data_IF_779269224898
#
_entry.id   IF_779269224898
#
_cell.length_a   1.000
_cell.length_b   1.000
_cell.length_c   1.000
_cell.angle_alpha   90.00
_cell.angle_beta   90.00
_cell.angle_gamma   90.00
#
_symmetry.space_group_name_H-M   'P 1'
#
loop_
_entity.id
_entity.type
_entity.pdbx_description
1 polymer ?
#
# COMPACT_ATOMS: atom_id res chain seq x y z
N UNK A 1 10.73 -22.58 10.90
CA UNK A 1 10.28 -21.71 10.45
C UNK A 1 9.02 -21.56 10.12
N UNK A 2 8.32 -20.58 11.16
CA UNK A 2 6.09 -20.51 11.31
C UNK A 2 6.15 -19.24 10.92
N UNK A 3 5.21 -19.23 10.06
CA UNK A 3 4.72 -17.94 9.67
C UNK A 3 3.51 -17.44 10.66
N UNK A 4 3.41 -16.04 11.16
CA UNK A 4 2.68 -16.00 12.87
C UNK A 4 1.84 -15.46 11.54
N UNK A 5 0.17 -16.16 11.64
CA UNK A 5 -0.89 -15.27 11.40
C UNK A 5 -1.63 -14.66 12.72
N UNK A 6 -1.70 -14.03 13.06
CA UNK A 6 -2.55 -13.57 14.48
C UNK A 6 -4.23 -13.49 13.70
N UNK A 7 -5.10 -14.63 13.67
CA UNK A 7 -5.89 -14.19 13.41
C UNK A 7 -7.17 -14.29 14.81
N UNK A 8 -7.97 -13.15 14.62
CA UNK A 8 -8.91 -12.59 15.79
C UNK A 8 -10.03 -13.17 16.13
N UNK A 9 -10.04 -14.79 16.32
CA UNK A 9 -10.85 -15.38 16.90
C UNK A 9 -10.85 -15.91 18.67
N UNK A 10 -9.48 -15.58 18.47
CA UNK A 10 -8.56 -15.54 20.09
C UNK A 10 -8.74 -14.13 20.93
N UNK A 11 -9.19 -14.32 22.07
CA UNK A 11 -9.30 -13.38 22.58
C UNK A 11 -7.55 -12.31 22.41
N UNK A 12 -8.25 -11.00 22.61
CA UNK A 12 -7.00 -10.39 22.15
C UNK A 12 -5.63 -10.53 23.20
N UNK A 13 -5.76 -11.00 24.47
CA UNK A 13 -4.92 -11.15 25.31
C UNK A 13 -4.19 -12.78 25.23
N UNK A 14 -5.02 -13.56 24.52
CA UNK A 14 -3.91 -14.40 24.66
C UNK A 14 -3.03 -14.07 22.78
N UNK A 15 -3.55 -13.87 22.34
CA UNK A 15 -2.91 -13.72 21.28
C UNK A 15 -1.70 -12.41 21.51
N UNK A 16 -1.89 -11.93 22.62
CA UNK A 16 -0.87 -10.80 22.88
C UNK A 16 0.19 -11.70 23.42
N UNK A 17 -0.55 -12.53 24.51
CA UNK A 17 0.65 -13.48 25.38
C UNK A 17 1.45 -14.83 24.78
N UNK A 18 0.95 -15.28 23.72
CA UNK A 18 1.96 -15.69 22.42
C UNK A 18 2.73 -15.21 21.52
N UNK A 19 2.38 -14.21 21.05
CA UNK A 19 3.14 -12.73 20.44
C UNK A 19 4.14 -12.40 21.30
N UNK A 20 4.20 -12.04 22.51
CA UNK A 20 5.49 -11.81 24.13
C UNK A 20 6.23 -12.86 24.19
N UNK A 21 5.45 -14.23 24.01
CA UNK A 21 6.41 -15.41 24.68
C UNK A 21 7.39 -15.89 23.07
N UNK A 22 6.73 -15.75 22.21
CA UNK A 22 7.55 -16.19 20.77
C UNK A 22 8.77 -14.90 20.71
N UNK A 23 8.22 -13.51 20.79
CA UNK A 23 9.23 -12.45 20.82
C UNK A 23 10.31 -12.20 21.72
N UNK A 24 9.91 -12.81 22.94
CA UNK A 24 10.95 -12.69 24.78
C UNK A 24 12.14 -13.89 23.93
N UNK A 25 11.84 -14.71 23.35
CA UNK A 25 13.02 -15.90 23.90
C UNK A 25 13.85 -16.13 22.19
N UNK A 26 13.49 -15.32 21.40
CA UNK A 26 14.28 -16.28 20.19
C UNK A 26 14.18 -15.36 18.93
N UNK A 27 13.64 -14.37 18.40
CA UNK A 27 13.62 -13.49 17.89
C UNK A 27 14.37 -12.00 17.10
N UNK A 28 14.91 -11.63 16.71
CA UNK A 28 15.18 -10.07 16.13
C UNK A 28 14.35 -9.74 15.06
N UNK A 29 13.80 -9.86 14.52
CA UNK A 29 12.96 -9.64 13.40
C UNK A 29 11.74 -10.64 13.00
N UNK A 30 10.78 -9.99 12.29
CA UNK A 30 9.46 -10.23 11.82
C UNK A 30 9.17 -10.19 10.27
N UNK A 31 9.38 -11.62 9.76
CA UNK A 31 9.60 -11.16 8.08
C UNK A 31 7.64 -10.66 7.93
N UNK A 32 7.02 -10.85 8.23
CA UNK A 32 5.59 -11.28 8.23
C UNK A 32 4.14 -10.46 9.41
N UNK A 33 4.12 -9.56 9.27
CA UNK A 33 2.54 -9.16 10.43
C UNK A 33 1.92 -8.80 9.95
N UNK A 34 0.42 -9.31 10.22
CA UNK A 34 -0.99 -9.12 9.79
C UNK A 34 -1.71 -8.73 11.19
N UNK A 35 -2.02 -7.51 11.11
CA UNK A 35 -2.95 -7.01 12.34
C UNK A 35 -4.55 -6.65 11.48
N UNK A 36 -5.15 -7.17 12.57
CA UNK A 36 -6.41 -6.74 11.79
C UNK A 36 -7.06 -6.76 12.86
N UNK A 37 -7.46 -4.38 12.88
CA UNK A 37 -7.86 -4.14 13.94
C UNK A 37 -9.44 -3.04 13.69
N UNK A 38 -10.22 -4.21 14.15
CA UNK A 38 -11.49 -3.34 14.50
C UNK A 38 -11.70 -2.48 15.88
N UNK A 39 -11.92 -1.43 15.42
CA UNK A 39 -12.82 -0.20 16.72
C UNK A 39 -13.97 -0.61 17.36
N UNK A 40 -14.17 -0.60 18.41
CA UNK A 40 -13.32 0.16 19.33
C UNK A 40 -12.38 -1.10 20.06
N UNK A 41 -12.46 -2.52 19.76
CA UNK A 41 -12.17 -3.03 20.76
C UNK A 41 -10.65 -3.54 20.11
N UNK A 42 -9.95 -3.21 19.19
CA UNK A 42 -8.82 -3.36 18.39
C UNK A 42 -8.37 -2.11 19.22
N UNK A 43 -8.59 -1.11 20.01
CA UNK A 43 -7.75 -0.07 20.20
C UNK A 43 -6.99 -0.27 22.13
N UNK A 44 -7.77 -1.43 22.86
CA UNK A 44 -7.45 -1.90 23.43
C UNK A 44 -5.90 -2.97 23.43
N UNK A 45 -6.36 -3.51 22.49
CA UNK A 45 -5.52 -4.49 21.96
C UNK A 45 -4.04 -3.75 21.27
N UNK A 46 -4.29 -2.68 20.50
CA UNK A 46 -3.56 -2.07 20.25
C UNK A 46 -2.42 -1.13 21.11
N UNK A 47 -2.84 -0.95 21.99
CA UNK A 47 -2.32 0.06 23.24
C UNK A 47 -1.05 -1.19 24.10
N UNK A 48 -2.04 -2.28 24.00
CA UNK A 48 -1.03 -3.75 25.23
C UNK A 48 -0.08 -4.43 23.89
N UNK A 49 -0.15 -3.60 22.64
CA UNK A 49 0.29 -4.52 21.78
C UNK A 49 1.87 -3.81 21.38
N UNK A 50 1.81 -2.19 21.54
CA UNK A 50 2.84 -1.16 22.16
C UNK A 50 3.61 -1.21 23.16
N UNK A 51 2.52 -1.46 24.37
CA UNK A 51 3.41 -1.84 25.82
C UNK A 51 4.12 -2.99 25.77
N UNK A 52 4.09 -4.23 25.00
CA UNK A 52 4.38 -5.33 24.81
C UNK A 52 6.07 -5.18 23.62
N UNK A 53 5.76 -4.71 22.83
CA UNK A 53 7.02 -4.34 22.08
C UNK A 53 7.88 -3.69 22.40
N UNK A 54 7.68 -2.38 23.45
CA UNK A 54 8.43 -1.49 23.80
C UNK A 54 9.29 -2.61 25.24
N UNK A 55 8.74 -2.95 25.81
CA UNK A 55 9.09 -4.06 26.75
C UNK A 55 10.03 -4.90 26.35
N UNK A 56 9.79 -5.59 25.16
CA UNK A 56 10.81 -6.96 24.20
C UNK A 56 11.80 -5.74 23.37
N UNK A 57 11.45 -4.78 23.29
CA UNK A 57 12.89 -3.71 22.96
C UNK A 57 13.71 -3.34 23.88
N UNK A 58 13.20 -3.14 24.95
CA UNK A 58 13.69 -2.65 26.52
C UNK A 58 14.72 -3.52 27.02
N UNK A 59 14.02 -4.86 26.93
CA UNK A 59 14.79 -5.92 27.72
C UNK A 59 15.65 -6.55 27.07
N UNK A 60 15.93 -6.58 25.15
CA UNK A 60 17.01 -6.57 24.06
C UNK A 60 17.25 -5.13 24.24
N UNK A 61 17.89 -4.46 24.48
CA UNK A 61 18.76 -3.30 24.11
C UNK A 61 18.60 -2.92 22.70
N UNK A 62 17.70 -3.49 21.71
CA UNK A 62 17.56 -3.07 20.45
C UNK A 62 16.29 -3.42 20.06
N UNK A 63 15.91 -2.55 18.32
CA UNK A 63 14.78 -2.32 17.84
C UNK A 63 14.53 -4.48 17.22
N UNK A 64 13.16 -4.05 16.94
CA UNK A 64 12.88 -5.18 16.28
C UNK A 64 12.28 -4.76 14.72
N UNK A 65 13.20 -5.73 13.67
CA UNK A 65 13.36 -5.49 12.22
C UNK A 65 11.62 -5.88 12.13
N UNK A 66 11.25 -5.53 11.15
CA UNK A 66 9.73 -5.47 10.59
C UNK A 66 10.52 -6.11 8.99
N UNK A 67 10.13 -6.87 8.08
CA UNK A 67 10.35 -6.90 6.56
C UNK A 67 8.42 -6.89 5.45
N UNK A 68 7.34 -7.25 6.50
CA UNK A 68 6.07 -6.86 5.67
C UNK A 68 5.39 -6.68 6.44
N UNK A 69 4.26 -5.71 6.05
CA UNK A 69 2.76 -5.12 7.30
C UNK A 69 2.05 -5.47 6.55
N UNK A 70 0.85 -5.90 6.83
CA UNK A 70 -0.58 -6.25 6.55
C UNK A 70 -1.30 -5.91 7.66
N UNK A 71 -1.90 -4.36 6.97
CA UNK A 71 -2.91 -3.77 7.77
C UNK A 71 -4.02 -3.35 7.46
N UNK A 72 -5.03 -4.40 8.14
CA UNK A 72 -6.61 -4.00 8.13
C UNK A 72 -7.43 -3.43 9.10
N UNK A 73 -7.81 -2.07 9.11
CA UNK A 73 -8.26 -1.16 10.25
C UNK A 73 -9.18 -0.20 9.77
N UNK A 74 -10.53 -0.65 10.33
CA UNK A 74 -12.04 0.37 10.40
C UNK A 74 -11.32 1.14 11.50
N UNK A 75 -10.50 2.07 11.60
CA UNK A 75 -10.23 3.54 12.50
C UNK A 75 -9.09 3.79 12.86
N UNK A 76 -8.97 4.23 14.29
CA UNK A 76 -8.26 5.36 14.54
C UNK A 76 -6.03 5.15 14.11
N UNK A 77 -6.16 5.56 13.37
CA UNK A 77 -4.82 5.99 12.87
C UNK A 77 -3.62 6.34 13.78
N UNK A 78 -3.82 7.23 15.11
CA UNK A 78 -2.47 7.29 15.24
C UNK A 78 -2.09 6.31 16.56
N UNK A 79 -2.81 5.20 16.56
CA UNK A 79 -2.20 4.33 17.23
C UNK A 79 -1.28 2.96 16.41
N UNK A 80 -2.12 3.00 15.20
CA UNK A 80 -1.20 2.11 14.18
C UNK A 80 -0.28 2.58 14.11
N UNK A 81 -0.06 3.73 13.62
CA UNK A 81 1.25 4.48 13.65
C UNK A 81 2.31 4.06 14.67
N UNK A 82 1.82 4.55 16.00
CA UNK A 82 3.16 4.44 17.36
C UNK A 82 3.84 2.71 16.87
N UNK A 83 2.73 1.93 16.76
CA UNK A 83 2.66 0.44 16.94
C UNK A 83 4.11 0.00 15.80
N UNK A 84 4.05 1.20 14.61
CA UNK A 84 5.06 0.76 13.55
C UNK A 84 6.20 1.48 13.55
N UNK A 85 5.81 2.55 14.43
CA UNK A 85 7.49 2.84 14.77
C UNK A 85 8.46 2.61 15.67
N UNK A 86 7.76 1.96 16.46
CA UNK A 86 8.63 0.10 17.53
C UNK A 86 8.85 -0.70 16.33
N UNK A 87 8.58 -0.39 14.91
CA UNK A 87 9.95 -1.16 14.38
C UNK A 87 10.93 -0.37 13.48
N UNK A 88 12.03 -1.42 13.31
CA UNK A 88 13.29 -0.72 12.23
C UNK A 88 12.15 -0.71 11.21
N UNK A 89 12.34 0.54 10.52
CA UNK A 89 11.50 1.08 9.43
C UNK A 89 12.17 0.80 8.28
N UNK A 90 13.36 0.88 7.84
CA UNK A 90 14.89 0.41 6.94
C UNK A 90 14.38 -0.77 6.59
N UNK A 91 13.69 -1.58 6.86
CA UNK A 91 13.96 -3.28 6.62
C UNK A 91 12.71 -3.91 6.28
N UNK A 92 11.33 -2.84 6.30
CA UNK A 92 10.24 -2.84 5.76
C UNK A 92 10.62 -2.29 4.07
N UNK A 93 9.82 -3.88 3.53
CA UNK A 93 9.71 -4.09 1.99
C UNK A 93 8.48 -3.76 1.45
N UNK A 94 7.51 -4.51 1.95
CA UNK A 94 6.21 -4.52 1.42
C UNK A 94 4.96 -3.48 2.47
N UNK A 95 3.87 -3.07 2.24
CA UNK A 95 3.12 -2.35 2.84
C UNK A 95 1.69 -2.45 2.38
N UNK A 96 0.82 -3.26 2.97
CA UNK A 96 -0.46 -3.80 2.48
C UNK A 96 -1.75 -3.26 3.70
N UNK A 97 -2.32 -1.95 3.11
CA UNK A 97 -3.10 -1.34 4.03
C UNK A 97 -4.64 -1.16 3.13
N UNK A 98 -5.79 -2.01 4.15
CA UNK A 98 -7.10 -1.91 3.85
C UNK A 98 -7.19 -1.26 5.25
N UNK A 99 -8.39 -0.07 4.51
CA UNK A 99 -9.17 0.99 5.73
C UNK A 99 -10.22 0.65 5.09
N UNK A 100 -11.21 1.24 6.43
CA UNK A 100 -12.71 1.68 6.22
C UNK A 100 -13.23 3.23 5.80
N UNK A 101 -11.82 3.57 6.04
CA UNK A 101 -12.34 5.24 6.61
C UNK A 101 -11.62 6.05 5.74
N UNK A 102 -11.73 7.30 5.74
CA UNK A 102 -10.72 8.47 4.68
C UNK A 102 -9.41 8.23 5.24
N UNK A 103 -8.35 8.63 4.03
CA UNK A 103 -6.64 8.48 4.83
C UNK A 103 -6.51 9.82 4.06
N UNK A 104 -5.79 10.50 4.82
CA UNK A 104 -4.64 11.47 4.08
C UNK A 104 -3.51 11.24 3.56
N UNK A 105 -2.88 11.54 2.50
CA UNK A 105 -1.18 10.63 2.11
C UNK A 105 -0.40 11.74 2.55
N UNK A 106 -0.39 13.00 3.50
CA UNK A 106 0.43 13.75 4.41
C UNK A 106 0.53 12.83 5.84
N UNK A 107 -0.38 12.00 6.48
CA UNK A 107 -0.47 10.80 7.45
C UNK A 107 0.26 9.78 6.96
N UNK A 108 0.09 9.17 5.61
CA UNK A 108 0.97 8.18 5.29
C UNK A 108 2.14 8.51 5.05
N UNK A 109 3.00 9.95 4.40
CA UNK A 109 4.49 10.64 4.64
C UNK A 109 4.66 10.09 5.94
N UNK A 110 4.20 10.42 7.08
CA UNK A 110 4.54 10.14 8.54
C UNK A 110 5.20 8.83 9.12
N UNK A 111 4.51 7.78 8.50
CA UNK A 111 4.41 6.56 8.79
C UNK A 111 5.53 5.59 8.60
N UNK A 112 6.18 5.81 7.33
CA UNK A 112 6.53 4.38 6.76
C UNK A 112 7.97 4.00 6.32
N UNK A 113 8.81 5.64 6.12
CA UNK A 113 9.79 5.33 5.90
C UNK A 113 10.39 5.30 4.44
N UNK A 114 9.49 5.68 3.29
CA UNK A 114 9.04 5.04 2.09
C UNK A 114 9.98 4.43 1.26
N UNK A 115 11.14 5.38 1.28
CA UNK A 115 12.79 5.25 0.55
C UNK A 115 12.99 3.58 0.68
N UNK A 116 12.19 2.62 1.67
CA UNK A 116 12.71 1.19 1.72
C UNK A 116 11.88 0.11 0.89
N UNK A 117 10.24 0.81 0.91
CA UNK A 117 8.91 0.41 0.33
C UNK A 117 9.24 0.14 -0.83
N UNK A 118 8.63 -1.68 -1.21
CA UNK A 118 9.23 -2.17 -2.74
C UNK A 118 7.26 -1.69 -3.08
N UNK A 119 6.47 -2.59 -2.44
CA UNK A 119 5.46 -2.92 -2.64
C UNK A 119 4.62 -2.16 -1.83
N UNK A 120 3.38 -1.40 -2.22
CA UNK A 120 2.47 -0.87 -1.75
C UNK A 120 1.15 -1.32 -2.04
N UNK A 121 0.16 -1.79 -1.04
CA UNK A 121 -1.13 -1.79 -1.65
C UNK A 121 -2.33 -1.32 -0.81
N UNK A 122 -2.86 -0.47 -1.31
CA UNK A 122 -3.85 0.06 -0.53
C UNK A 122 -5.23 -0.13 -0.80
N UNK A 123 -6.06 -0.77 0.06
CA UNK A 123 -7.46 -1.56 -0.45
C UNK A 123 -8.82 -0.58 0.54
N UNK A 124 -9.54 0.15 -0.06
CA UNK A 124 -10.75 0.40 0.45
C UNK A 124 -9.95 1.62 1.03
N UNK A 125 -11.10 2.89 1.01
CA UNK A 125 -10.76 4.33 1.51
C UNK A 125 -11.23 5.20 0.36
N UNK A 126 -10.90 6.91 0.90
CA UNK A 126 -10.42 7.68 -0.15
C UNK A 126 -9.45 8.43 0.51
N UNK A 127 -8.50 8.11 -0.61
CA UNK A 127 -7.16 9.02 -0.36
C UNK A 127 -7.36 10.36 -1.11
N UNK A 128 -7.21 11.34 -0.16
CA UNK A 128 -7.58 12.29 -0.51
C UNK A 128 -5.77 13.25 -0.46
N UNK A 129 -5.98 14.25 -1.01
CA UNK A 129 -4.42 14.93 -1.43
C UNK A 129 -3.16 14.00 -1.67
N UNK A 130 -3.25 13.62 -2.72
CA UNK A 130 -2.27 13.01 -3.68
C UNK A 130 -1.44 14.14 -4.05
N UNK A 131 -1.26 15.07 -3.23
CA UNK A 131 -0.10 16.23 -4.21
C UNK A 131 1.21 16.25 -4.06
N UNK A 132 1.43 14.56 -3.58
CA UNK A 132 3.05 14.83 -3.46
C UNK A 132 2.99 13.25 -3.91
N UNK A 133 2.88 12.65 -4.80
CA UNK A 133 3.20 11.60 -6.04
C UNK A 133 4.35 11.32 -5.73
N UNK A 134 5.40 12.44 -5.51
CA UNK A 134 6.83 12.10 -5.64
C UNK A 134 7.29 11.41 -4.69
N UNK A 135 6.47 11.14 -3.60
CA UNK A 135 6.57 10.28 -2.12
C UNK A 135 6.84 8.45 -2.46
N UNK A 136 6.14 8.05 -3.87
CA UNK A 136 5.95 6.82 -4.25
C UNK A 136 7.50 6.73 -5.06
N UNK A 137 8.31 7.83 -4.85
CA UNK A 137 9.74 7.43 -5.36
C UNK A 137 10.27 6.23 -5.30
N UNK A 138 10.27 5.05 -4.54
CA UNK A 138 11.20 4.00 -4.80
C UNK A 138 10.39 2.75 -4.94
N UNK A 139 8.49 2.67 -4.97
CA UNK A 139 7.71 1.57 -5.15
C UNK A 139 8.09 1.35 -6.50
N UNK A 140 7.73 0.63 -6.76
CA UNK A 140 8.15 -0.32 -7.87
C UNK A 140 6.26 -1.20 -8.60
N UNK A 141 5.83 -1.48 -7.08
CA UNK A 141 4.44 -1.61 -7.42
C UNK A 141 3.40 -1.36 -6.34
N UNK A 142 2.41 -1.20 -6.99
CA UNK A 142 0.99 -0.22 -6.52
C UNK A 142 -0.21 -0.66 -6.64
N UNK A 143 -0.78 -1.11 -6.01
CA UNK A 143 -2.35 -1.34 -6.71
C UNK A 143 -3.38 -0.59 -5.33
N UNK A 144 -4.20 0.09 -5.88
CA UNK A 144 -5.08 1.20 -5.12
C UNK A 144 -6.31 0.69 -5.33
N UNK A 145 -7.60 1.08 -4.51
CA UNK A 145 -8.66 1.25 -4.52
C UNK A 145 -9.47 2.58 -3.64
N UNK A 146 -9.20 3.82 -4.50
CA UNK A 146 -9.30 4.96 -4.10
C UNK A 146 -10.65 6.16 -5.18
N UNK A 147 -10.80 6.76 -4.81
CA UNK A 147 -11.84 8.15 -5.30
C UNK A 147 -10.56 9.30 -5.65
N UNK A 148 -10.57 9.17 -7.03
CA UNK A 148 -9.72 10.11 -7.43
C UNK A 148 -10.03 10.88 -8.88
N UNK A 149 -9.90 11.97 -9.18
CA UNK A 149 -10.61 13.02 -10.17
C UNK A 149 -9.79 12.53 -11.89
N UNK A 150 -10.30 13.25 -12.85
CA UNK A 150 -9.33 12.55 -13.87
C UNK A 150 -7.92 13.13 -14.06
N UNK A 151 -7.34 14.82 -13.01
CA UNK A 151 -6.28 15.06 -13.11
C UNK A 151 -5.28 14.18 -12.49
N UNK A 152 -5.63 13.21 -11.42
CA UNK A 152 -4.89 12.25 -10.46
C UNK A 152 -4.73 11.24 -11.49
N UNK A 153 -5.45 10.44 -11.89
CA UNK A 153 -5.10 10.04 -13.53
C UNK A 153 -4.12 10.34 -14.08
N UNK A 154 -4.26 11.77 -14.64
CA UNK A 154 -3.06 12.16 -15.62
C UNK A 154 -1.78 12.00 -14.73
N UNK A 155 -1.64 12.62 -13.54
CA UNK A 155 -0.66 12.73 -12.45
C UNK A 155 0.25 11.72 -12.28
N UNK A 156 -0.51 10.34 -12.34
CA UNK A 156 0.11 9.26 -12.02
C UNK A 156 0.56 8.73 -13.44
N UNK A 157 0.15 8.82 -14.57
CA UNK A 157 0.56 8.16 -15.79
C UNK A 157 1.88 9.19 -15.90
N UNK A 158 1.91 10.01 -15.97
CA UNK A 158 3.16 10.98 -15.84
C UNK A 158 4.45 10.72 -14.82
N UNK A 159 3.52 10.71 -13.79
CA UNK A 159 4.73 9.98 -12.82
C UNK A 159 5.81 8.55 -13.21
N UNK A 160 4.29 8.00 -13.48
CA UNK A 160 5.14 6.44 -13.91
C UNK A 160 6.22 6.59 -15.49
N UNK A 161 5.55 7.30 -16.24
CA UNK A 161 6.54 7.17 -17.42
C UNK A 161 7.90 7.75 -16.72
N UNK A 162 8.43 8.95 -15.60
CA UNK A 162 9.39 9.71 -15.41
C UNK A 162 10.15 8.67 -14.58
N UNK A 163 9.62 7.16 -13.76
CA UNK A 163 9.94 6.68 -12.55
C UNK A 163 10.91 5.50 -13.40
N UNK A 164 12.08 5.41 -13.20
CA UNK A 164 12.85 3.90 -13.80
C UNK A 164 12.19 2.60 -13.07
N UNK A 165 12.44 2.54 -11.81
CA UNK A 165 11.50 1.38 -11.21
C UNK A 165 10.18 0.70 -11.07
N UNK A 166 9.22 1.89 -11.59
CA UNK A 166 8.20 1.87 -11.41
C UNK A 166 7.69 0.27 -12.43
N UNK A 167 7.42 -0.51 -11.62
CA UNK A 167 6.71 -1.57 -12.45
C UNK A 167 5.05 -1.85 -13.10
N UNK A 168 4.50 -1.60 -11.99
CA UNK A 168 3.00 -1.79 -12.33
C UNK A 168 2.31 -0.98 -11.20
N UNK A 169 1.24 0.05 -11.60
CA UNK A 169 0.21 0.51 -10.99
C UNK A 169 -1.00 -0.06 -11.36
N UNK A 170 -2.05 -0.69 -10.85
CA UNK A 170 -3.07 -0.91 -10.68
C UNK A 170 -4.32 0.07 -9.71
N UNK A 171 -5.32 0.31 -10.53
CA UNK A 171 -6.16 1.55 -10.09
C UNK A 171 -7.46 1.12 -9.98
N UNK A 172 -8.16 0.44 -8.85
CA UNK A 172 -9.40 0.17 -9.05
C UNK A 172 -10.33 1.79 -8.52
N UNK A 173 -11.26 2.48 -9.62
CA UNK A 173 -11.68 3.92 -9.14
C UNK A 173 -13.07 3.78 -8.64
N UNK A 174 -13.16 4.25 -7.67
CA UNK A 174 -14.16 4.03 -6.71
C UNK A 174 -16.04 4.78 -7.76
N UNK A 175 -16.68 3.82 -7.37
CA UNK A 175 -17.99 4.12 -8.29
C UNK A 175 -18.37 5.77 -8.04
N UNK A 176 -17.93 6.46 -7.03
CA UNK A 176 -18.41 7.55 -6.50
C UNK A 176 -17.46 8.53 -7.24
N UNK A 177 -16.38 8.34 -7.92
CA UNK A 177 -15.32 9.02 -8.36
C UNK A 177 -16.65 10.18 -9.93
N UNK A 178 -17.41 9.25 -10.59
CA UNK A 178 -18.13 9.79 -11.28
C UNK A 178 -17.52 9.68 -12.64
N UNK A 179 -16.36 9.73 -12.72
CA UNK A 179 -15.21 9.30 -14.00
C UNK A 179 -15.91 8.29 -14.78
N UNK A 180 -16.22 8.71 -15.97
CA UNK A 180 -16.63 7.54 -17.23
C UNK A 180 -15.68 7.25 -17.48
N UNK A 181 -15.69 5.79 -18.48
CA UNK A 181 -14.60 5.22 -18.58
C UNK A 181 -14.12 5.52 -20.14
N UNK A 182 -14.72 6.22 -20.72
CA UNK A 182 -14.01 7.10 -22.04
C UNK A 182 -13.54 8.13 -21.44
N UNK A 183 -13.90 9.20 -21.04
CA UNK A 183 -13.28 10.32 -20.61
C UNK A 183 -11.97 10.02 -19.65
N UNK A 184 -11.60 9.12 -18.95
CA UNK A 184 -10.77 8.86 -18.50
C UNK A 184 -9.78 8.01 -19.63
N UNK A 185 -10.05 7.43 -20.51
CA UNK A 185 -9.50 6.82 -21.58
C UNK A 185 -9.07 8.11 -22.29
N UNK A 186 -9.44 9.12 -22.77
CA UNK A 186 -9.18 10.43 -23.47
C UNK A 186 -8.22 10.95 -22.91
N UNK A 187 -8.38 11.57 -21.34
CA UNK A 187 -8.06 12.19 -20.70
C UNK A 187 -5.87 11.53 -20.76
N UNK A 188 -6.06 10.09 -20.74
CA UNK A 188 -4.90 9.00 -20.67
C UNK A 188 -4.07 9.45 -22.01
N UNK A 189 -5.00 10.59 -22.63
CA UNK A 189 -3.66 9.84 -23.65
C UNK A 189 -4.79 9.32 -25.31
N UNK A 190 -5.10 8.15 -24.64
CA UNK A 190 -5.41 6.93 -25.69
C UNK A 190 -6.32 7.00 -27.32
N UNK A 191 -5.21 7.73 -27.90
CA UNK A 191 -6.09 8.47 -28.95
C UNK A 191 -6.57 7.63 -29.70
N UNK A 192 -5.97 5.96 -29.83
CA UNK A 192 -6.74 5.06 -30.69
C UNK A 192 -6.65 3.36 -29.78
N UNK A 193 -7.31 3.32 -29.06
CA UNK A 193 -7.53 2.79 -27.98
C UNK A 193 -7.82 0.75 -28.50
N UNK A 194 -7.08 0.31 -28.82
CA UNK A 194 -7.60 -1.39 -28.97
C UNK A 194 -8.00 -1.87 -28.28
N UNK A 195 -9.09 -2.62 -29.06
CA UNK A 195 -10.44 -3.36 -27.82
C UNK A 195 -10.02 -4.56 -28.04
N UNK A 196 -9.46 -5.16 -27.13
CA UNK A 196 -8.84 -6.52 -26.54
C UNK A 196 -9.80 -7.03 -25.25
N UNK A 197 -10.25 -8.44 -25.86
CA UNK A 197 -11.11 -9.15 -24.66
C UNK A 197 -11.55 -7.80 -23.72
N UNK A 198 -12.66 -7.43 -24.08
CA UNK A 198 -13.33 -5.78 -23.21
C UNK A 198 -12.48 -4.71 -22.64
N UNK A 199 -11.50 -4.97 -23.13
CA UNK A 199 -10.09 -4.03 -22.59
C UNK A 199 -10.10 -2.87 -23.54
N UNK A 200 -9.38 -1.31 -23.07
CA UNK A 200 -8.80 -0.82 -24.05
C UNK A 200 -7.35 -0.89 -23.49
N UNK A 201 -6.71 -0.66 -24.49
CA UNK A 201 -4.92 -1.32 -24.43
C UNK A 201 -4.53 -0.45 -25.52
N UNK A 202 -3.80 1.00 -24.79
CA UNK A 202 -3.09 2.27 -25.19
C UNK A 202 -1.23 1.64 -24.87
N UNK A 203 -0.80 1.84 -25.73
CA UNK A 203 1.14 1.79 -25.39
C UNK A 203 1.99 3.08 -25.73
N UNK A 204 2.92 3.55 -24.91
CA UNK A 204 3.10 4.50 -25.17
C UNK A 204 4.81 4.61 -24.97
N UNK A 205 5.63 4.96 -25.94
CA UNK A 205 7.03 4.63 -25.42
C UNK A 205 7.62 5.30 -24.42
N UNK A 206 8.32 4.90 -23.39
CA UNK A 206 9.03 5.61 -22.01
C UNK A 206 10.50 6.25 -22.67
N UNK A 207 10.58 7.43 -22.70
CA UNK A 207 11.49 8.40 -23.31
C UNK A 207 13.02 7.25 -22.37
N UNK A 208 14.05 7.17 -23.36
CA UNK A 208 15.29 6.74 -23.01
C UNK A 208 14.92 5.34 -21.95
N UNK A 209 14.36 4.41 -22.67
CA UNK A 209 13.75 2.55 -22.19
C UNK A 209 13.41 1.79 -23.21
N UNK A 210 13.92 0.64 -22.89
CA UNK A 210 13.59 -0.41 -23.60
C UNK A 210 11.96 -1.02 -23.48
N UNK A 211 11.47 0.10 -22.87
CA UNK A 211 10.02 -0.43 -22.59
C UNK A 211 9.65 0.76 -22.71
N UNK A 212 8.39 -0.33 -22.82
CA UNK A 212 6.70 1.27 -23.45
C UNK A 212 5.80 0.46 -21.84
N UNK A 213 4.83 1.81 -21.63
CA UNK A 213 3.95 1.53 -20.65
C UNK A 213 2.91 1.59 -21.67
N UNK A 214 2.31 0.46 -21.09
CA UNK A 214 1.14 -0.57 -21.56
C UNK A 214 0.21 -0.24 -20.45
N UNK A 215 -1.01 0.91 -20.77
CA UNK A 215 -2.11 1.07 -20.22
C UNK A 215 -3.17 0.54 -20.77
N UNK A 216 -3.77 0.01 -19.54
CA UNK A 216 -5.10 -1.09 -19.90
C UNK A 216 -6.28 -0.25 -19.34
N UNK A 217 -7.10 -0.20 -19.44
CA UNK A 217 -8.66 -0.02 -19.23
C UNK A 217 -10.27 -0.79 -19.53
N UNK A 218 -10.10 -1.20 -18.27
CA UNK A 218 -11.55 -1.96 -17.90
C UNK A 218 -12.79 -1.50 -17.35
N UNK A 219 -13.83 -1.72 -17.59
CA UNK A 219 -15.13 -1.71 -17.27
C UNK A 219 -14.95 -2.08 -16.09
N UNK A 220 -15.76 -1.69 -14.90
CA UNK A 220 -16.86 -0.89 -14.79
C UNK A 220 -16.02 0.35 -14.87
N UNK A 221 -14.74 0.85 -14.22
CA UNK A 221 -13.87 1.87 -13.86
C UNK A 221 -12.21 1.16 -13.34
N UNK A 222 -11.48 1.05 -14.07
CA UNK A 222 -9.93 0.47 -13.33
C UNK A 222 -9.72 0.97 -14.66
N UNK A 223 -7.96 1.57 -14.10
CA UNK A 223 -6.74 1.09 -14.84
C UNK A 223 -5.53 0.76 -14.40
N UNK A 224 -4.31 0.08 -15.54
CA UNK A 224 -3.46 -0.39 -15.29
C UNK A 224 -2.51 0.15 -16.03
N UNK A 225 -1.26 0.70 -15.60
CA UNK A 225 -0.42 1.22 -16.00
C UNK A 225 0.90 -0.16 -16.05
N UNK A 226 1.73 -0.31 -16.99
CA UNK A 226 2.85 -1.86 -16.60
C UNK A 226 3.60 -1.90 -17.70
N UNK A 227 5.07 -1.58 -17.30
CA UNK A 227 6.12 -1.80 -17.90
C UNK A 227 6.66 -3.21 -18.93
N UNK A 228 5.68 -2.86 -20.35
CA UNK A 228 6.21 -4.37 -21.12
C UNK A 228 7.62 -4.21 -21.78
N UNK A 229 8.10 -4.87 -22.19
CA UNK A 229 8.91 -4.48 -23.52
C UNK A 229 8.90 -3.85 -24.88
N UNK A 230 9.27 -2.90 -25.35
CA UNK A 230 8.99 -2.72 -26.62
C UNK A 230 9.05 -3.68 -27.74
N UNK A 231 7.99 -3.34 -28.43
CA UNK A 231 7.90 -4.20 -29.86
C UNK A 231 8.87 -4.13 -31.00
N UNK A 232 9.62 -4.66 -31.27
CA UNK A 232 10.65 -4.46 -32.72
C UNK A 232 9.57 -4.82 -33.55
#
# INVERSE_FOLDING_TARGET
MKQLSVCSEISSEAALHDFTALMSNQYLSIRNLHLHIRVPEGLYFLTKFVEALTEIQWKRGGQIGLEKLFLFADGFFPMVLTSVEAFQRDQLSVLEIEMGNLVEVSQLRALFGWETIERFIFIAGTIIELDNISIFGNVSQMTMNALLTTEDAIRFRDMFMRKPKFERFLVYLHRLSGIRFDSLAEALGMDSPVLRDGQLIHREPIPNSHNDMVLTARPPNTFLLEMEPRRH
#
